data_IF_777792892235
#
_entry.id   IF_777792892235
#
_cell.length_a   1.000
_cell.length_b   1.000
_cell.length_c   1.000
_cell.angle_alpha   90.00
_cell.angle_beta   90.00
_cell.angle_gamma   90.00
#
_symmetry.space_group_name_H-M   'P 1'
#
loop_
_entity.id
_entity.type
_entity.pdbx_description
1 polymer ?
#
# COMPACT_ATOMS: atom_id res chain seq x y z
N UNK A 1 17.37 65.58 -53.05
CA UNK A 1 16.73 63.79 -53.11
C UNK A 1 16.61 63.49 -52.02
N UNK A 2 15.18 63.37 -51.57
CA UNK A 2 15.17 62.88 -50.25
C UNK A 2 14.34 61.79 -50.28
N UNK A 3 14.81 60.25 -49.57
CA UNK A 3 14.25 58.70 -49.54
C UNK A 3 13.57 59.09 -48.35
N UNK A 4 12.72 58.79 -48.42
CA UNK A 4 11.48 58.61 -46.99
C UNK A 4 11.89 56.75 -46.64
N UNK A 5 12.56 56.33 -45.67
CA UNK A 5 11.97 54.70 -45.60
C UNK A 5 10.71 54.25 -44.86
N UNK A 6 9.86 53.93 -44.76
CA UNK A 6 8.43 53.37 -44.06
C UNK A 6 8.81 51.80 -43.22
N UNK A 7 8.51 52.42 -41.88
CA UNK A 7 8.87 51.77 -41.01
C UNK A 7 7.73 50.33 -41.20
N UNK A 8 8.05 49.33 -41.37
CA UNK A 8 7.19 47.99 -40.70
C UNK A 8 7.02 47.88 -39.89
N UNK A 9 6.07 47.57 -38.54
CA UNK A 9 5.70 47.55 -37.43
C UNK A 9 4.88 45.73 -37.50
N UNK A 10 6.37 45.04 -37.38
CA UNK A 10 6.09 43.47 -37.28
C UNK A 10 5.32 43.36 -35.38
N UNK A 11 4.51 43.12 -35.42
CA UNK A 11 3.38 42.79 -34.25
C UNK A 11 3.94 41.45 -34.13
N UNK A 12 4.62 40.75 -33.25
CA UNK A 12 4.95 39.85 -32.64
C UNK A 12 4.13 39.06 -31.78
N UNK A 13 3.08 38.29 -32.04
CA UNK A 13 1.84 37.82 -31.02
C UNK A 13 2.83 36.81 -30.24
N UNK A 14 2.41 36.57 -29.02
CA UNK A 14 3.20 35.73 -28.32
C UNK A 14 1.98 35.00 -27.76
N UNK A 15 2.05 33.77 -28.53
CA UNK A 15 1.34 32.80 -28.37
C UNK A 15 2.00 32.33 -26.72
N UNK A 16 1.07 32.13 -25.86
CA UNK A 16 1.06 31.64 -24.74
C UNK A 16 0.80 30.02 -25.05
N UNK A 17 1.79 29.29 -24.89
CA UNK A 17 1.64 27.77 -25.39
C UNK A 17 1.45 27.08 -23.19
N UNK A 18 0.41 27.43 -22.97
CA UNK A 18 0.04 26.54 -21.82
C UNK A 18 -0.01 25.01 -21.79
N UNK A 19 1.69 24.87 -21.62
CA UNK A 19 1.84 23.02 -21.01
C UNK A 19 1.35 22.89 -19.67
N UNK A 20 0.26 21.76 -20.28
CA UNK A 20 -0.94 21.19 -19.27
C UNK A 20 0.54 20.47 -18.55
N UNK A 21 0.87 20.93 -17.54
CA UNK A 21 1.48 19.56 -16.40
C UNK A 21 0.89 18.53 -16.00
N UNK A 22 0.98 17.95 -16.73
CA UNK A 22 0.24 16.49 -15.93
C UNK A 22 1.12 15.87 -15.38
N UNK A 23 0.79 16.07 -14.04
CA UNK A 23 1.36 15.74 -12.60
C UNK A 23 1.42 14.06 -12.76
N UNK A 24 2.37 13.38 -13.23
CA UNK A 24 2.62 11.47 -12.88
C UNK A 24 2.14 11.63 -11.79
N UNK A 25 0.87 10.12 -11.80
CA UNK A 25 -0.09 9.21 -10.63
C UNK A 25 1.28 8.23 -10.43
N UNK A 26 1.81 8.68 -9.08
CA UNK A 26 2.88 7.73 -8.77
C UNK A 26 2.38 6.71 -7.22
N UNK A 27 3.32 5.81 -7.29
CA UNK A 27 2.47 4.16 -5.78
C UNK A 27 3.30 3.66 -6.02
N UNK A 28 3.50 3.09 -4.53
CA UNK A 28 4.92 2.13 -3.78
C UNK A 28 4.84 1.46 -2.68
N UNK A 29 5.58 0.22 -2.49
CA UNK A 29 5.61 -0.09 -1.12
C UNK A 29 6.83 0.30 -0.13
N UNK A 30 6.96 1.06 0.50
CA UNK A 30 7.64 1.45 1.34
C UNK A 30 8.50 2.70 1.23
N UNK A 31 8.39 3.70 1.86
CA UNK A 31 9.55 4.76 2.07
C UNK A 31 9.34 5.09 3.60
N UNK A 32 10.09 5.37 4.03
CA UNK A 32 10.17 6.15 5.65
C UNK A 32 9.19 7.39 5.39
N UNK A 33 8.62 7.97 5.83
CA UNK A 33 7.30 8.79 5.88
C UNK A 33 7.76 10.46 5.26
N UNK A 34 7.75 9.82 4.21
CA UNK A 34 7.26 11.22 2.94
C UNK A 34 5.78 11.06 2.94
N UNK A 35 4.96 11.08 3.86
CA UNK A 35 3.19 11.33 3.49
C UNK A 35 2.68 10.48 2.66
N UNK A 36 2.42 9.40 3.03
CA UNK A 36 1.02 8.81 1.98
C UNK A 36 0.23 10.30 1.99
N UNK A 37 0.12 10.85 0.97
CA UNK A 37 -0.69 11.87 0.80
C UNK A 37 -1.97 11.85 1.11
N UNK A 38 -1.71 12.98 2.24
CA UNK A 38 -2.41 12.79 3.58
C UNK A 38 -3.96 12.14 3.33
N UNK A 39 -4.38 12.82 2.11
CA UNK A 39 -5.94 12.85 1.07
C UNK A 39 -6.40 11.00 1.06
N UNK A 40 -4.74 10.48 0.34
CA UNK A 40 -5.72 8.94 0.08
C UNK A 40 -5.40 8.06 1.44
N UNK A 41 -4.36 8.25 2.40
CA UNK A 41 -4.61 8.06 3.68
C UNK A 41 -6.03 7.71 4.30
N UNK A 42 -6.48 9.38 4.18
CA UNK A 42 -7.34 10.28 4.82
C UNK A 42 -8.67 9.15 4.54
N UNK A 43 -8.44 9.12 3.42
CA UNK A 43 -9.44 8.61 2.25
C UNK A 43 -10.17 6.91 2.74
N UNK A 44 -9.13 6.66 2.96
CA UNK A 44 -8.53 4.57 3.51
C UNK A 44 -8.90 4.95 4.61
N UNK A 45 -8.50 6.20 5.68
CA UNK A 45 -8.80 5.35 6.98
C UNK A 45 -10.41 5.97 7.44
N UNK A 46 -11.53 7.25 6.48
CA UNK A 46 -12.56 7.53 6.82
C UNK A 46 -13.63 7.17 5.30
N UNK A 47 -13.30 5.80 5.16
CA UNK A 47 -14.78 5.24 4.25
C UNK A 47 -14.90 4.40 5.39
N UNK A 48 -16.36 4.54 5.99
CA UNK A 48 -17.17 4.00 6.84
C UNK A 48 -17.68 2.49 6.17
N UNK A 49 -16.80 2.12 6.39
CA UNK A 49 -17.28 0.08 6.03
C UNK A 49 -18.77 0.17 6.82
N UNK A 50 -20.05 0.48 6.06
CA UNK A 50 -20.97 0.17 5.94
C UNK A 50 -21.62 -1.09 6.54
N UNK A 51 -21.57 -1.09 8.00
CA UNK A 51 -21.87 -2.81 8.35
C UNK A 51 -23.01 -3.53 7.45
N UNK A 52 -22.54 -4.69 6.44
CA UNK A 52 -23.23 -4.93 5.53
C UNK A 52 -25.24 -5.48 6.71
N UNK A 53 -25.91 -5.91 6.13
CA UNK A 53 -27.04 -5.89 7.42
C UNK A 53 -26.91 -7.80 7.12
N UNK A 54 -26.88 -8.40 8.43
CA UNK A 54 -26.44 -9.34 8.10
C UNK A 54 -27.78 -10.06 6.53
N UNK A 55 -27.13 -11.02 6.02
CA UNK A 55 -28.27 -11.62 5.26
C UNK A 55 -28.88 -12.90 6.13
N UNK A 56 -29.90 -13.06 6.61
CA UNK A 56 -30.22 -14.40 7.13
C UNK A 56 -30.35 -15.52 5.85
N UNK A 57 -29.44 -16.38 6.01
CA UNK A 57 -29.48 -17.35 5.52
C UNK A 57 -31.00 -18.42 5.49
N UNK A 58 -31.46 -18.47 4.92
CA UNK A 58 -32.68 -19.55 4.69
C UNK A 58 -32.31 -20.52 4.70
N UNK A 59 -32.49 -21.40 5.91
CA UNK A 59 -33.20 -22.72 6.41
C UNK A 59 -32.84 -24.17 5.46
N UNK A 60 -31.53 -24.47 5.70
CA UNK A 60 -30.68 -25.92 4.88
C UNK A 60 -30.86 -26.90 6.05
N UNK A 61 -31.74 -27.77 6.62
CA UNK A 61 -32.23 -28.97 7.28
C UNK A 61 -31.41 -30.15 5.99
N UNK A 62 -30.22 -30.46 7.26
CA UNK A 62 -29.49 -31.53 6.97
C UNK A 62 -28.69 -31.91 7.85
N UNK A 63 -29.20 -32.79 8.90
CA UNK A 63 -27.85 -33.01 9.62
C UNK A 63 -26.55 -34.26 9.34
N UNK A 64 -25.73 -33.38 10.27
CA UNK A 64 -24.54 -34.30 10.45
C UNK A 64 -23.56 -33.56 11.80
N UNK A 65 -23.91 -33.71 12.96
CA UNK A 65 -23.28 -33.60 13.62
C UNK A 65 -21.44 -33.50 13.85
N UNK A 66 -21.02 -32.52 12.74
CA UNK A 66 -19.43 -31.80 13.13
C UNK A 66 -19.26 -30.98 14.08
N UNK A 67 -18.20 -31.03 14.66
CA UNK A 67 -18.07 -30.16 15.61
C UNK A 67 -17.73 -28.94 14.32
N UNK A 68 -18.69 -28.06 13.60
CA UNK A 68 -18.02 -26.72 13.18
C UNK A 68 -17.54 -25.90 14.19
N UNK A 69 -15.89 -26.63 14.47
CA UNK A 69 -15.14 -25.21 14.91
C UNK A 69 -15.28 -23.74 13.90
N UNK A 70 -15.85 -22.84 14.62
CA UNK A 70 -15.85 -21.67 13.67
C UNK A 70 -14.51 -20.96 13.44
N UNK A 71 -13.90 -22.26 12.48
CA UNK A 71 -12.57 -21.32 12.35
C UNK A 71 -12.62 -20.19 10.78
N UNK A 72 -13.01 -18.84 11.24
CA UNK A 72 -12.90 -17.94 10.38
C UNK A 72 -11.67 -17.79 9.34
N UNK A 73 -12.16 -18.22 7.95
CA UNK A 73 -10.34 -17.58 7.08
C UNK A 73 -10.26 -16.96 6.71
N UNK A 74 -8.90 -16.10 6.57
CA UNK A 74 -8.20 -15.54 5.92
C UNK A 74 -8.39 -15.09 4.70
N UNK A 75 -9.11 -16.49 3.85
CA UNK A 75 -9.61 -15.94 2.63
C UNK A 75 -10.49 -14.81 2.39
N UNK A 76 -10.16 -13.86 1.26
CA UNK A 76 -10.92 -12.66 0.71
C UNK A 76 -10.16 -11.79 0.65
N UNK A 77 -11.01 -10.19 0.04
CA UNK A 77 -10.36 -9.14 -0.02
C UNK A 77 -11.03 -8.00 1.42
N UNK A 78 -9.49 -7.34 1.63
CA UNK A 78 -9.23 -6.70 3.20
C UNK A 78 -8.70 -5.26 3.06
N UNK A 79 -9.68 -4.83 3.07
CA UNK A 79 -9.10 -3.17 3.60
C UNK A 79 -8.06 -3.26 5.04
N UNK A 80 -6.50 -3.01 4.34
CA UNK A 80 -5.36 -2.92 5.73
C UNK A 80 -4.81 -1.78 6.28
N UNK A 81 -4.19 -1.14 7.38
CA UNK A 81 -3.20 -0.31 7.53
C UNK A 81 -2.21 -0.53 8.32
N UNK A 82 -1.01 -0.35 8.09
CA UNK A 82 0.15 -0.75 8.95
C UNK A 82 0.10 0.42 9.89
N UNK A 83 0.57 0.42 11.15
CA UNK A 83 1.04 1.36 12.32
C UNK A 83 2.26 0.80 12.53
N UNK A 84 3.72 1.71 12.75
CA UNK A 84 4.01 2.43 13.55
C UNK A 84 4.36 1.56 14.54
N UNK A 85 5.33 1.18 14.85
CA UNK A 85 5.68 0.60 16.72
C UNK A 85 7.19 0.48 16.83
N UNK A 86 7.98 0.79 17.44
CA UNK A 86 9.32 0.78 18.05
C UNK A 86 10.42 1.37 17.15
N UNK A 87 9.52 2.54 15.62
CA UNK A 87 10.53 3.02 15.29
C UNK A 87 10.71 4.41 15.45
N UNK A 88 10.84 4.71 16.45
CA UNK A 88 10.98 6.06 16.97
C UNK A 88 12.53 6.50 17.45
N UNK A 89 13.40 5.72 16.95
CA UNK A 89 14.86 5.49 17.07
C UNK A 89 15.48 6.05 15.93
N UNK A 90 16.70 6.43 15.80
CA UNK A 90 17.15 6.59 14.52
C UNK A 90 17.45 5.52 14.08
N UNK A 91 17.68 5.54 12.49
CA UNK A 91 17.37 6.91 11.67
C UNK A 91 16.34 7.09 11.53
N UNK A 92 15.20 6.03 12.08
CA UNK A 92 13.37 6.78 11.24
C UNK A 92 13.23 7.78 12.13
N UNK A 93 12.91 7.77 13.76
CA UNK A 93 12.70 8.60 14.58
C UNK A 93 10.64 8.90 14.17
N UNK A 94 10.20 7.88 13.68
CA UNK A 94 8.93 7.48 13.29
C UNK A 94 7.70 7.19 14.77
N UNK A 95 6.93 8.26 15.19
CA UNK A 95 6.48 7.99 16.05
C UNK A 95 5.71 6.56 16.18
N UNK A 96 5.12 5.97 17.43
CA UNK A 96 4.58 4.57 17.20
C UNK A 96 3.16 5.40 17.02
N UNK A 97 2.22 4.37 16.44
CA UNK A 97 0.96 4.61 15.65
C UNK A 97 1.20 5.54 14.52
N UNK A 98 2.19 6.12 14.07
CA UNK A 98 2.69 6.71 12.93
C UNK A 98 1.51 5.83 11.39
N UNK A 99 1.35 6.31 10.64
CA UNK A 99 0.88 5.61 9.51
C UNK A 99 2.26 4.80 8.66
N UNK A 100 2.16 3.65 8.77
CA UNK A 100 3.49 3.26 7.76
C UNK A 100 2.83 2.91 5.84
N UNK A 101 1.83 2.66 5.78
CA UNK A 101 1.30 2.21 5.00
C UNK A 101 -0.55 1.86 4.94
N UNK A 102 -1.03 1.63 3.69
CA UNK A 102 -2.73 1.69 4.11
C UNK A 102 -2.67 0.75 2.40
N UNK A 103 -4.23 0.18 2.43
CA UNK A 103 -4.42 -0.47 1.07
C UNK A 103 -5.36 -1.63 0.88
N UNK A 104 -5.31 -2.25 0.00
CA UNK A 104 -6.43 -3.56 -0.10
C UNK A 104 -5.50 -4.83 -0.40
N UNK A 105 -5.36 -5.92 0.42
CA UNK A 105 -5.08 -7.28 0.27
C UNK A 105 -5.81 -8.70 0.11
N UNK A 106 -5.30 -9.28 -0.86
CA UNK A 106 -6.73 -10.29 -1.10
C UNK A 106 -5.81 -11.56 -0.95
N UNK A 107 -6.41 -12.25 0.30
CA UNK A 107 -5.87 -13.98 0.21
C UNK A 107 -6.90 -14.76 -0.35
N UNK A 108 -5.95 -15.39 -1.21
CA UNK A 108 -6.46 -16.49 -2.17
C UNK A 108 -6.03 -18.20 -1.47
N UNK A 109 -7.37 -18.49 -1.61
CA UNK A 109 -7.82 -20.05 -1.02
C UNK A 109 -6.25 -21.42 -1.89
N UNK A 110 -5.40 -21.20 -2.63
CA UNK A 110 -4.30 -21.63 -2.95
C UNK A 110 -2.55 -20.91 -2.23
N UNK A 111 -3.03 -20.46 -0.89
CA UNK A 111 -2.09 -19.80 0.35
C UNK A 111 -1.08 -18.84 -0.40
N UNK A 112 -1.55 -18.14 -1.36
CA UNK A 112 -1.05 -16.93 -2.45
C UNK A 112 -2.02 -15.54 -1.62
N UNK A 113 -0.97 -14.62 -1.85
CA UNK A 113 -1.24 -13.37 -1.53
C UNK A 113 -0.78 -12.30 -2.41
N UNK A 114 -1.99 -11.16 -2.76
CA UNK A 114 -1.54 -10.25 -3.36
C UNK A 114 -2.24 -8.96 -2.77
N UNK A 115 -0.95 -7.99 -2.69
CA UNK A 115 -1.33 -6.75 -1.70
C UNK A 115 -1.00 -5.50 -2.59
N UNK A 116 -1.99 -4.41 -2.92
CA UNK A 116 -1.53 -3.45 -3.30
C UNK A 116 -2.09 -1.78 -2.71
N UNK A 117 -0.74 -1.52 -2.16
CA UNK A 117 -1.22 -0.29 -1.31
C UNK A 117 -1.21 1.19 -1.79
N UNK A 118 -2.05 2.01 -0.80
CA UNK A 118 -2.11 3.25 -1.20
C UNK A 118 -1.21 3.89 -1.48
N UNK A 119 0.24 3.76 -2.08
CA UNK A 119 1.06 4.70 -1.96
C UNK A 119 1.11 4.92 -3.27
N UNK A 120 2.40 5.91 -3.79
CA UNK A 120 2.21 6.43 -5.16
C UNK A 120 3.36 5.12 -6.08
N UNK A 121 2.50 5.21 -7.09
CA UNK A 121 2.67 4.04 -7.95
C UNK A 121 4.23 3.73 -9.01
N UNK A 122 4.39 5.27 -9.09
CA UNK A 122 5.83 5.11 -8.99
C UNK A 122 7.56 4.79 -7.71
N UNK A 123 6.85 4.86 -7.01
CA UNK A 123 7.23 3.76 -5.89
C UNK A 123 7.14 2.41 -5.68
N UNK A 124 6.37 1.70 -6.28
CA UNK A 124 5.74 0.66 -6.53
C UNK A 124 5.28 -0.03 -5.55
N UNK A 125 3.52 -0.20 -6.04
CA UNK A 125 2.36 -0.52 -4.83
C UNK A 125 2.11 -2.05 -4.27
N UNK A 126 2.93 -2.66 -5.50
CA UNK A 126 2.10 -4.04 -6.04
C UNK A 126 2.77 -5.13 -5.06
N UNK A 127 2.47 -5.85 -4.36
CA UNK A 127 3.72 -7.26 -3.35
C UNK A 127 3.02 -8.22 -3.57
N UNK A 128 3.74 -9.34 -3.80
CA UNK A 128 3.08 -10.88 -4.01
C UNK A 128 3.95 -11.66 -2.80
N UNK A 129 2.72 -12.67 -2.05
CA UNK A 129 2.96 -12.86 -1.08
C UNK A 129 2.35 -14.62 -1.27
N UNK A 130 2.82 -15.43 -0.08
CA UNK A 130 3.09 -16.56 -0.22
C UNK A 130 2.37 -16.62 1.67
N UNK A 131 1.33 -17.39 2.16
CA UNK A 131 0.51 -17.66 3.62
C UNK A 131 0.43 -18.94 4.42
N UNK A 132 0.15 -18.99 5.30
CA UNK A 132 0.21 -20.27 5.60
C UNK A 132 -0.56 -20.06 6.90
N UNK A 133 -1.60 -21.29 7.56
CA UNK A 133 -2.26 -21.29 8.91
C UNK A 133 -0.90 -21.59 9.48
N UNK A 134 -1.07 -21.14 10.97
CA UNK A 134 -0.38 -21.90 11.97
C UNK A 134 -0.79 -22.28 13.19
N UNK A 135 -2.58 -22.00 13.46
CA UNK A 135 -3.49 -22.49 14.37
C UNK A 135 -4.70 -21.68 14.09
N UNK A 136 -5.35 -22.10 14.97
CA UNK A 136 -6.92 -21.51 15.02
C UNK A 136 -6.76 -20.09 14.61
N UNK A 137 -7.62 -19.51 14.01
CA UNK A 137 -7.31 -18.13 12.91
C UNK A 137 -5.90 -17.35 13.14
N UNK A 138 -5.31 -17.99 13.17
CA UNK A 138 -3.71 -17.59 13.23
C UNK A 138 -2.94 -17.97 11.64
N UNK A 139 -2.58 -17.00 11.25
CA UNK A 139 -1.60 -17.06 10.13
C UNK A 139 -0.49 -16.20 9.90
N UNK A 140 0.50 -16.51 8.95
CA UNK A 140 1.61 -16.16 9.26
C UNK A 140 1.61 -15.48 6.83
N UNK A 141 2.16 -14.47 7.18
CA UNK A 141 2.21 -13.98 5.66
C UNK A 141 3.58 -13.79 5.24
N UNK A 142 4.25 -13.95 4.25
CA UNK A 142 5.65 -13.69 3.66
C UNK A 142 5.38 -13.32 2.44
N UNK A 143 5.42 -11.86 2.20
CA UNK A 143 5.34 -11.16 0.69
C UNK A 143 6.45 -10.22 0.65
N UNK A 144 6.63 -9.86 -1.08
CA UNK A 144 8.38 -9.04 -1.36
C UNK A 144 7.31 -7.89 -2.66
N UNK A 145 7.80 -7.06 -2.72
CA UNK A 145 7.92 -6.01 -2.82
C UNK A 145 9.17 -5.54 -4.00
N UNK A 146 9.21 -4.67 -4.66
CA UNK A 146 10.33 -4.19 -5.18
C UNK A 146 9.96 -2.16 -5.12
N UNK A 147 10.96 -2.08 -4.00
CA UNK A 147 10.68 -0.53 -3.62
C UNK A 147 11.45 0.45 -4.39
N UNK A 148 10.73 1.92 -4.99
CA UNK A 148 11.70 2.47 -5.99
C UNK A 148 11.54 3.77 -5.25
N UNK A 149 12.40 5.08 -5.44
CA UNK A 149 12.75 5.94 -4.71
C UNK A 149 12.09 6.91 -6.02
N UNK A 150 11.53 8.15 -5.89
CA UNK A 150 11.34 9.20 -6.55
C UNK A 150 11.73 10.57 -5.86
N UNK A 151 12.47 10.23 -4.64
CA UNK A 151 12.80 11.51 -3.79
C UNK A 151 14.10 12.04 -3.86
N UNK A 152 14.78 10.97 -4.03
CA UNK A 152 15.82 10.85 -4.28
C UNK A 152 16.92 10.65 -2.65
N UNK A 153 16.07 10.20 -1.74
CA UNK A 153 16.69 10.18 -0.53
C UNK A 153 17.58 9.01 -0.47
N UNK A 154 17.14 7.50 -1.07
CA UNK A 154 18.00 6.19 -1.19
C UNK A 154 18.67 6.05 -2.13
N UNK A 155 18.26 6.20 -3.37
CA UNK A 155 19.03 6.49 -4.76
C UNK A 155 18.47 7.84 -5.61
N UNK A 156 19.74 8.13 -6.58
CA UNK A 156 19.44 9.43 -7.38
C UNK A 156 18.43 8.95 -8.81
N UNK A 157 17.83 8.87 -9.46
CA UNK A 157 16.84 8.70 -10.77
C UNK A 157 18.07 9.03 -11.82
N UNK A 158 18.13 8.39 -12.72
CA UNK A 158 18.74 8.82 -14.10
C UNK A 158 18.18 10.02 -15.05
N UNK A 159 18.80 10.91 -15.21
CA UNK A 159 18.25 12.12 -15.79
C UNK A 159 16.91 11.38 -16.89
N UNK A 160 15.37 12.23 -16.82
CA UNK A 160 14.32 11.73 -16.98
C UNK A 160 13.54 10.71 -16.36
N UNK A 161 14.18 9.85 -15.47
CA UNK A 161 13.88 9.01 -15.24
C UNK A 161 12.81 9.25 -13.73
N UNK A 162 11.43 8.41 -13.23
CA UNK A 162 10.40 9.14 -12.61
C UNK A 162 11.23 8.63 -10.93
N UNK A 163 11.91 7.53 -10.68
CA UNK A 163 12.49 6.96 -9.59
C UNK A 163 13.45 6.04 -10.27
N UNK A 164 14.15 5.98 -9.21
CA UNK A 164 15.23 4.49 -9.11
C UNK A 164 14.97 3.79 -8.44
N UNK A 165 15.32 2.42 -8.70
CA UNK A 165 15.38 1.11 -8.04
C UNK A 165 16.08 1.18 -6.58
N UNK A 166 15.45 0.85 -5.41
CA UNK A 166 16.08 1.21 -4.15
C UNK A 166 16.40 -0.47 -3.82
N UNK A 167 15.50 -1.36 -4.26
CA UNK A 167 15.96 -3.03 -3.91
C UNK A 167 14.38 -3.90 -3.55
N UNK A 168 14.97 -5.03 -3.03
CA UNK A 168 13.48 -5.64 -2.68
C UNK A 168 13.10 -5.70 -1.46
N UNK A 169 12.30 -5.57 -0.93
CA UNK A 169 11.72 -5.54 0.40
C UNK A 169 11.09 -6.84 0.66
N UNK A 170 11.64 -7.26 2.08
CA UNK A 170 10.21 -8.41 2.45
C UNK A 170 9.16 -8.31 3.71
N UNK A 171 8.60 -8.33 3.27
CA UNK A 171 7.17 -7.74 4.35
C UNK A 171 6.83 -9.55 5.20
N UNK A 172 6.36 -9.39 6.25
CA UNK A 172 6.30 -10.61 7.12
C UNK A 172 4.94 -9.69 7.84
N UNK A 173 4.34 -11.09 7.95
CA UNK A 173 2.91 -10.49 9.32
C UNK A 173 3.00 -11.77 9.80
N UNK A 174 2.19 -11.96 11.14
CA UNK A 174 1.64 -12.85 11.93
C UNK A 174 0.37 -12.01 12.44
N UNK A 175 -0.84 -12.69 12.13
CA UNK A 175 -2.05 -11.85 11.91
C UNK A 175 -3.10 -12.81 12.47
N UNK A 176 -4.17 -12.66 13.62
CA UNK A 176 -5.29 -13.42 13.84
C UNK A 176 -6.70 -13.20 13.01
N UNK A 177 -7.03 -13.68 12.75
CA UNK A 177 -8.76 -13.45 12.72
C UNK A 177 -9.60 -13.37 13.27
N UNK A 178 -10.63 -12.68 13.54
CA UNK A 178 -11.79 -12.44 14.50
C UNK A 178 -12.68 -13.40 14.69
N UNK A 179 -12.81 -13.72 15.54
CA UNK A 179 -14.28 -14.94 15.42
C UNK A 179 -15.20 -15.09 14.58
N UNK A 180 -15.61 -13.61 13.90
CA UNK A 180 -16.55 -13.89 13.24
C UNK A 180 -15.87 -13.06 11.64
N UNK A 181 -14.84 -13.50 11.50
CA UNK A 181 -14.30 -13.53 9.74
C UNK A 181 -14.42 -11.49 9.18
N UNK A 182 -14.24 -10.79 10.14
CA UNK A 182 -14.16 -9.81 9.70
C UNK A 182 -13.87 -8.50 9.97
N UNK A 183 -12.81 -9.10 10.55
CA UNK A 183 -10.90 -7.76 11.01
C UNK A 183 -10.20 -9.04 11.40
N UNK A 184 -9.10 -8.76 10.92
CA UNK A 184 -7.90 -9.43 11.55
C UNK A 184 -6.85 -8.32 12.03
N UNK A 185 -5.94 -8.53 13.10
CA UNK A 185 -5.15 -7.75 13.43
C UNK A 185 -3.56 -8.79 13.84
N UNK A 186 -2.70 -7.97 13.93
CA UNK A 186 -1.16 -8.34 14.43
C UNK A 186 0.16 -7.84 13.96
N UNK A 187 1.18 -8.27 14.05
CA UNK A 187 2.54 -7.81 13.98
C UNK A 187 2.80 -7.63 11.99
N UNK A 188 3.80 -6.77 12.01
CA UNK A 188 4.33 -6.93 11.19
C UNK A 188 5.44 -6.35 10.81
N UNK A 189 6.34 -6.53 10.27
CA UNK A 189 8.31 -6.33 9.68
C UNK A 189 8.79 -6.36 8.52
N UNK A 190 8.54 -5.40 8.19
CA UNK A 190 9.18 -4.69 6.91
C UNK A 190 10.79 -4.62 7.05
N UNK A 191 11.65 -5.05 5.65
CA UNK A 191 13.04 -5.59 5.84
C UNK A 191 12.89 -5.13 4.25
N UNK A 192 14.00 -3.74 4.43
CA UNK A 192 14.89 -3.20 3.04
C UNK A 192 15.63 -3.81 2.98
N UNK A 193 16.17 -4.37 1.21
CA UNK A 193 16.90 -4.62 0.94
C UNK A 193 17.85 -3.28 -0.20
N UNK A 194 18.92 -3.55 -0.28
CA UNK A 194 19.86 -2.88 -1.89
C UNK A 194 19.33 -3.59 -3.34
N UNK A 195 19.88 -3.55 -4.06
CA UNK A 195 19.94 -4.07 -5.28
C UNK A 195 20.74 -5.49 -5.49
N UNK A 196 21.78 -5.09 -4.54
CA UNK A 196 22.64 -6.51 -4.08
C UNK A 196 22.12 -7.37 -3.11
N UNK A 197 20.69 -7.01 -2.60
CA UNK A 197 20.34 -8.25 -1.31
C UNK A 197 21.63 -7.38 -0.08
N UNK A 198 21.17 -6.75 0.03
CA UNK A 198 22.37 -6.39 1.42
C UNK A 198 21.36 -5.70 2.64
N UNK A 199 21.07 -6.17 3.76
CA UNK A 199 19.81 -5.66 4.09
C UNK A 199 20.34 -3.86 4.42
N UNK A 200 19.54 -3.13 4.39
CA UNK A 200 19.69 -1.86 4.84
C UNK A 200 19.03 -1.60 6.26
N UNK A 201 17.45 -1.54 6.73
CA UNK A 201 16.89 -1.45 7.62
C UNK A 201 15.61 -2.06 8.01
N UNK A 202 15.31 -2.28 9.25
CA UNK A 202 13.43 -2.78 9.20
C UNK A 202 13.34 -1.55 10.02
N UNK A 203 12.11 -2.09 9.42
CA UNK A 203 10.18 -1.19 10.57
C UNK A 203 9.90 -2.30 10.82
N UNK A 204 9.00 -2.05 11.71
CA UNK A 204 7.87 -2.58 12.63
C UNK A 204 6.85 -2.18 13.13
N UNK A 205 6.06 -2.64 12.89
CA UNK A 205 4.33 -2.15 13.31
C UNK A 205 3.51 -3.22 13.66
N UNK A 206 2.28 -2.75 13.55
CA UNK A 206 0.83 -3.30 13.71
C UNK A 206 0.30 -3.33 12.44
N UNK A 207 -0.39 -4.55 12.42
CA UNK A 207 -1.42 -4.50 11.03
C UNK A 207 -3.27 -4.75 11.65
N UNK A 208 -3.58 -4.01 11.24
CA UNK A 208 -5.04 -3.85 11.07
C UNK A 208 -6.17 -4.11 9.96
N UNK A 209 -7.30 -5.24 9.90
CA UNK A 209 -7.81 -4.95 8.66
C UNK A 209 -9.20 -5.59 8.93
N UNK A 210 -10.18 -5.19 7.95
CA UNK A 210 -11.49 -5.05 7.90
C UNK A 210 -11.80 -5.91 6.57
N UNK A 211 -12.85 -6.22 6.54
CA UNK A 211 -13.06 -7.82 5.23
C UNK A 211 -13.81 -6.65 4.12
N UNK A 212 -13.80 -6.80 3.17
CA UNK A 212 -14.35 -6.20 2.07
C UNK A 212 -15.68 -7.37 1.44
N UNK A 213 -16.76 -6.66 1.57
CA UNK A 213 -17.89 -7.65 0.82
C UNK A 213 -18.42 -7.30 -0.35
N UNK A 214 -19.04 -8.00 -1.02
CA UNK A 214 -19.67 -7.13 -2.25
C UNK A 214 -21.65 -7.01 -2.01
N UNK A 215 -21.53 -6.07 -2.02
CA UNK A 215 -23.00 -5.71 -1.33
C UNK A 215 -23.85 -6.12 -2.19
#
# INVERSE_FOLDING_TARGET
>A
MSSRWKGVTTLCGAAILAMLIASPAAAGCVDPPTLLSQRALATLLHSPGKGSPAFSDGQRSGGHDFDDDDDASIVGLWQFVFSSVGNNVPPFLIPDNAPLDAGYAQWHSDETEIMNSGRDPATSNFCLGTWKKTGQRRYKLNHFALSWDNTGKFCKPEAGAPSCFVGPTNIREEVIVDRHGNTYSGHVTIDQYDPDNNFMFRLTGKISAHRITAD
#
